data_IF_563155515278
#
_entry.id   IF_563155515278
#
_cell.length_a   1.000
_cell.length_b   1.000
_cell.length_c   1.000
_cell.angle_alpha   90.00
_cell.angle_beta   90.00
_cell.angle_gamma   90.00
#
_symmetry.space_group_name_H-M   'P 1'
#
loop_
_entity.id
_entity.type
_entity.pdbx_description
1 polymer ?
#
# COMPACT_ATOMS: atom_id res chain seq x y z
N UNK A 1 9.91 0.54 29.37
CA UNK A 1 10.68 1.28 28.00
C UNK A 1 11.30 0.83 27.31
N UNK A 2 11.49 0.27 26.43
CA UNK A 2 12.49 -0.87 25.92
C UNK A 2 12.77 -0.07 24.57
N UNK A 3 13.97 0.60 24.66
CA UNK A 3 14.70 1.42 23.46
C UNK A 3 14.68 0.26 22.77
N UNK A 4 14.05 1.03 21.43
CA UNK A 4 14.19 0.17 19.82
C UNK A 4 15.57 0.57 19.59
N UNK A 5 16.71 -0.45 19.63
CA UNK A 5 18.26 0.01 19.38
C UNK A 5 18.16 -0.14 18.03
N UNK A 6 17.92 0.79 17.27
CA UNK A 6 18.20 1.18 15.96
C UNK A 6 19.34 0.95 15.82
N UNK A 7 19.78 -0.38 14.53
CA UNK A 7 21.01 -0.97 14.04
C UNK A 7 21.91 0.42 13.21
N UNK A 8 22.83 0.77 13.66
CA UNK A 8 23.87 1.98 13.23
C UNK A 8 24.15 2.08 11.91
N UNK A 9 23.98 1.10 11.17
CA UNK A 9 24.04 0.50 9.85
C UNK A 9 22.89 -0.42 8.68
N UNK A 10 22.57 -0.44 6.98
CA UNK A 10 21.61 -0.64 6.75
C UNK A 10 22.40 -2.37 6.33
N UNK A 11 21.04 -3.11 7.75
CA UNK A 11 21.18 -4.68 7.18
C UNK A 11 20.82 -5.14 6.08
N UNK A 12 21.64 -6.67 5.67
CA UNK A 12 21.24 -6.92 4.57
C UNK A 12 19.78 -8.00 5.05
N UNK A 13 19.10 -8.03 3.80
CA UNK A 13 17.56 -8.65 3.93
C UNK A 13 17.74 -9.72 3.04
N UNK A 14 17.34 -11.09 3.93
CA UNK A 14 17.12 -11.92 3.53
C UNK A 14 15.57 -12.55 3.71
N UNK A 15 14.83 -13.58 2.86
CA UNK A 15 13.88 -13.60 2.94
C UNK A 15 14.09 -15.42 3.55
N UNK A 16 12.92 -16.24 4.41
CA UNK A 16 13.53 -17.46 5.24
C UNK A 16 12.36 -18.33 4.95
N UNK A 17 11.92 -19.16 4.18
CA UNK A 17 10.82 -20.15 4.72
C UNK A 17 11.59 -21.92 4.69
N UNK A 18 10.48 -22.74 5.91
CA UNK A 18 10.77 -23.57 6.23
C UNK A 18 10.84 -24.76 4.85
N UNK A 19 11.06 -25.49 5.25
CA UNK A 19 11.14 -26.67 3.61
C UNK A 19 9.92 -27.48 4.04
N UNK A 20 9.25 -27.60 5.11
CA UNK A 20 7.68 -27.72 5.54
C UNK A 20 7.42 -27.24 6.38
N UNK A 21 5.78 -26.79 6.23
CA UNK A 21 4.72 -26.32 7.05
C UNK A 21 4.69 -26.45 8.51
N UNK A 22 5.40 -27.89 8.98
CA UNK A 22 5.01 -28.44 10.27
C UNK A 22 6.29 -27.50 10.81
N UNK A 23 7.40 -27.59 9.75
CA UNK A 23 8.16 -26.05 10.73
C UNK A 23 8.11 -25.17 10.95
N UNK A 24 6.82 -24.54 10.66
CA UNK A 24 7.06 -23.12 10.51
C UNK A 24 7.18 -22.21 12.34
N UNK A 25 5.94 -22.89 13.02
CA UNK A 25 5.82 -22.56 14.15
C UNK A 25 7.50 -22.44 14.81
N UNK A 26 8.29 -23.91 14.67
CA UNK A 26 9.57 -24.05 15.13
C UNK A 26 10.69 -22.72 14.64
N UNK A 27 10.21 -22.76 13.47
CA UNK A 27 11.25 -21.81 12.61
C UNK A 27 11.34 -20.24 13.26
N UNK A 28 9.66 -19.96 13.66
CA UNK A 28 9.30 -18.45 14.30
C UNK A 28 10.25 -18.15 15.75
N UNK A 29 10.23 -19.44 16.72
CA UNK A 29 10.67 -19.86 17.75
C UNK A 29 12.00 -19.81 17.99
N UNK A 30 12.27 -20.74 16.67
CA UNK A 30 14.24 -20.37 16.65
C UNK A 30 14.85 -19.11 16.38
N UNK A 31 14.03 -18.20 14.88
CA UNK A 31 14.20 -16.92 14.70
C UNK A 31 14.46 -15.87 15.97
N UNK A 32 13.05 -15.87 17.33
CA UNK A 32 12.81 -15.01 17.82
C UNK A 32 14.25 -15.47 18.72
N UNK A 33 14.59 -16.62 19.20
CA UNK A 33 15.79 -16.76 20.45
C UNK A 33 16.94 -16.48 19.44
N UNK A 34 17.31 -16.25 18.09
CA UNK A 34 18.69 -15.80 17.79
C UNK A 34 18.61 -14.40 17.45
N UNK A 35 17.40 -13.74 17.51
CA UNK A 35 17.40 -12.12 17.58
C UNK A 35 17.70 -12.22 19.41
N UNK A 36 17.21 -12.70 20.42
CA UNK A 36 17.54 -12.25 21.28
C UNK A 36 18.59 -12.37 21.96
N UNK A 37 19.43 -13.19 20.97
CA UNK A 37 20.84 -13.78 21.71
C UNK A 37 21.91 -12.61 20.73
N UNK A 38 21.82 -11.99 19.58
CA UNK A 38 21.87 -10.94 18.83
C UNK A 38 21.19 -9.91 18.46
N UNK A 39 21.82 -8.77 19.09
CA UNK A 39 21.56 -7.60 18.66
C UNK A 39 21.29 -6.85 17.41
N UNK A 40 21.94 -7.24 16.23
CA UNK A 40 22.59 -6.99 15.16
C UNK A 40 21.84 -7.84 14.02
N UNK A 41 20.70 -9.26 14.47
CA UNK A 41 19.51 -9.94 13.82
C UNK A 41 18.73 -9.49 14.17
N UNK A 42 17.78 -8.95 12.83
CA UNK A 42 16.22 -8.75 12.97
C UNK A 42 15.68 -9.65 12.63
N UNK A 43 14.64 -10.35 13.22
CA UNK A 43 13.69 -10.81 12.42
C UNK A 43 12.53 -10.17 12.17
N UNK A 44 11.63 -10.32 10.88
CA UNK A 44 10.46 -9.10 10.79
C UNK A 44 9.85 -10.14 9.48
N UNK A 45 8.36 -9.98 9.90
CA UNK A 45 7.49 -11.24 8.68
C UNK A 45 7.15 -9.90 8.14
N UNK A 46 6.57 -10.06 6.93
CA UNK A 46 5.99 -9.32 5.89
C UNK A 46 4.71 -9.74 5.61
N UNK A 47 4.01 -8.59 5.77
CA UNK A 47 2.34 -9.08 6.09
C UNK A 47 1.74 -9.30 4.35
N UNK A 48 2.62 -8.82 3.58
CA UNK A 48 1.40 -8.77 1.90
C UNK A 48 2.18 -9.96 1.53
N UNK A 49 3.66 -10.50 1.42
CA UNK A 49 4.10 -11.08 1.11
C UNK A 49 3.74 -12.74 2.18
N UNK A 50 3.56 -12.28 3.32
CA UNK A 50 3.45 -13.66 3.89
C UNK A 50 4.53 -14.11 4.41
N UNK A 51 5.93 -13.76 3.95
CA UNK A 51 7.08 -14.32 4.22
C UNK A 51 8.06 -13.66 5.66
N UNK A 52 8.48 -14.58 6.17
CA UNK A 52 9.88 -14.34 7.09
C UNK A 52 10.92 -13.33 6.67
N UNK A 53 11.39 -12.26 7.06
CA UNK A 53 12.83 -11.54 6.48
C UNK A 53 13.59 -11.46 7.46
N UNK A 54 14.65 -11.68 7.17
CA UNK A 54 15.74 -11.90 8.49
C UNK A 54 17.05 -10.57 7.96
N UNK A 55 17.28 -10.17 8.58
CA UNK A 55 18.63 -8.66 8.48
C UNK A 55 19.34 -9.05 9.54
N UNK A 56 20.42 -8.94 8.46
CA UNK A 56 22.05 -8.67 9.52
C UNK A 56 22.77 -8.25 8.89
N UNK A 57 23.96 -7.97 9.31
CA UNK A 57 25.12 -7.19 8.99
C UNK A 57 25.66 -7.19 7.87
N UNK A 58 25.95 -8.45 7.32
CA UNK A 58 26.52 -8.73 6.19
C UNK A 58 25.86 -10.50 5.93
N UNK A 59 26.42 -10.45 4.53
CA UNK A 59 26.30 -11.88 3.95
C UNK A 59 26.69 -12.89 5.12
N UNK A 60 28.00 -13.19 5.55
CA UNK A 60 28.39 -14.05 6.36
C UNK A 60 27.77 -14.44 7.38
N UNK A 61 27.42 -13.01 7.88
CA UNK A 61 26.76 -12.79 9.54
C UNK A 61 25.05 -14.23 9.02
N UNK A 62 24.50 -13.72 8.36
CA UNK A 62 23.06 -14.27 7.59
C UNK A 62 23.33 -15.71 7.56
N UNK A 63 24.82 -16.00 6.81
CA UNK A 63 25.06 -17.25 6.68
C UNK A 63 25.35 -18.13 8.19
N UNK A 64 25.91 -18.03 8.58
CA UNK A 64 26.08 -18.34 10.38
C UNK A 64 24.70 -18.54 10.90
N UNK A 65 23.49 -17.88 11.19
CA UNK A 65 22.37 -17.88 11.43
C UNK A 65 21.67 -18.76 10.65
N UNK A 66 21.46 -18.63 9.46
CA UNK A 66 20.92 -19.79 8.57
C UNK A 66 21.66 -21.18 8.61
N UNK A 67 23.05 -21.49 9.29
CA UNK A 67 23.56 -22.68 9.57
C UNK A 67 22.98 -23.01 10.98
N UNK A 68 23.42 -22.33 12.07
CA UNK A 68 23.03 -22.48 13.27
C UNK A 68 21.39 -22.92 13.02
N UNK A 69 20.81 -22.17 12.39
CA UNK A 69 19.21 -22.48 12.28
C UNK A 69 18.87 -24.68 11.81
N UNK A 70 19.90 -25.10 11.39
CA UNK A 70 20.46 -26.37 10.42
C UNK A 70 20.85 -27.39 11.50
N UNK A 71 21.92 -26.61 12.65
CA UNK A 71 22.70 -27.32 13.13
C UNK A 71 21.89 -27.54 14.50
N UNK A 72 21.60 -26.34 15.37
CA UNK A 72 21.00 -26.05 16.61
C UNK A 72 19.74 -26.90 16.74
N UNK A 73 18.62 -26.76 15.71
CA UNK A 73 17.44 -26.49 15.97
C UNK A 73 16.60 -27.71 14.91
N UNK A 74 18.28 -28.42 14.29
CA UNK A 74 17.33 -29.02 12.84
C UNK A 74 16.01 -28.52 12.17
N UNK A 75 15.93 -27.36 11.54
CA UNK A 75 15.24 -27.00 10.78
C UNK A 75 15.82 -26.65 9.30
N UNK A 76 15.57 -27.25 8.14
CA UNK A 76 15.77 -26.97 6.88
C UNK A 76 14.86 -26.00 6.78
N UNK A 77 15.97 -24.86 6.14
CA UNK A 77 15.25 -23.39 5.50
C UNK A 77 15.86 -23.31 4.22
N UNK A 78 15.04 -22.63 3.06
CA UNK A 78 15.37 -22.30 2.03
C UNK A 78 15.03 -20.80 2.18
N UNK A 79 16.04 -20.11 1.61
CA UNK A 79 16.64 -18.78 1.34
C UNK A 79 16.56 -18.07 0.36
N UNK A 80 16.11 -16.93 -0.02
CA UNK A 80 15.98 -16.40 -1.10
C UNK A 80 16.00 -14.69 -1.17
N UNK A 81 16.10 -14.18 -2.02
CA UNK A 81 15.28 -12.42 -2.25
C UNK A 81 14.62 -12.36 -1.21
N UNK A 82 14.18 -11.40 -0.81
CA UNK A 82 12.83 -10.58 -0.27
C UNK A 82 12.09 -10.55 -1.58
N UNK A 83 10.75 -10.42 -1.07
CA UNK A 83 9.71 -10.15 -2.43
C UNK A 83 9.89 -8.28 -2.03
N UNK A 84 10.04 -7.79 -3.18
CA UNK A 84 10.14 -6.10 -2.97
C UNK A 84 8.73 -5.65 -3.16
N UNK A 85 8.18 -5.24 -1.79
CA UNK A 85 7.06 -4.23 -2.19
C UNK A 85 6.84 -3.14 -2.89
N UNK A 86 7.08 -3.52 -4.45
CA UNK A 86 7.10 -2.11 -4.88
C UNK A 86 5.74 -1.29 -4.69
N UNK A 87 5.61 -0.41 -4.87
CA UNK A 87 4.63 0.71 -4.47
C UNK A 87 4.42 2.03 -5.94
N UNK A 88 3.41 2.40 -6.51
CA UNK A 88 3.24 3.23 -7.30
C UNK A 88 2.88 4.71 -6.52
N UNK A 89 3.71 5.97 -7.23
CA UNK A 89 3.51 6.68 -6.54
C UNK A 89 2.78 8.12 -8.23
N UNK A 90 2.48 9.01 -7.41
CA UNK A 90 2.38 10.43 -8.99
C UNK A 90 3.71 11.28 -8.95
N UNK A 91 4.02 11.72 -10.00
CA UNK A 91 4.90 13.08 -9.50
C UNK A 91 4.44 14.24 -10.30
N UNK A 92 3.07 14.32 -11.35
CA UNK A 92 2.71 15.73 -11.37
C UNK A 92 1.35 15.76 -10.51
N UNK A 93 1.15 16.92 -10.72
CA UNK A 93 -0.19 17.39 -10.16
C UNK A 93 -1.28 17.55 -11.53
N UNK A 94 -2.37 17.12 -11.33
CA UNK A 94 -3.34 17.40 -12.30
C UNK A 94 -4.87 17.96 -11.61
N UNK A 95 -6.06 18.58 -12.34
CA UNK A 95 -6.55 18.53 -11.93
C UNK A 95 -7.63 17.61 -12.99
N UNK A 96 -8.61 16.60 -12.45
CA UNK A 96 -9.39 15.89 -13.97
C UNK A 96 -11.20 16.27 -12.96
N UNK A 97 -11.95 16.35 -14.07
CA UNK A 97 -13.35 16.77 -14.05
C UNK A 97 -13.43 15.48 -15.24
N UNK A 98 -14.97 14.63 -14.13
CA UNK A 98 -14.96 13.46 -14.89
C UNK A 98 -17.04 13.38 -14.24
N UNK A 99 -17.18 13.19 -15.23
CA UNK A 99 -18.87 12.44 -15.12
C UNK A 99 -19.14 11.46 -15.71
N UNK A 100 -19.79 10.76 -14.57
CA UNK A 100 -20.79 9.60 -14.46
C UNK A 100 -22.01 9.87 -15.10
N UNK A 101 -22.54 9.13 -16.05
CA UNK A 101 -24.20 9.24 -16.54
C UNK A 101 -24.01 7.98 -17.10
N UNK A 102 -24.65 6.80 -16.69
CA UNK A 102 -25.52 5.50 -17.04
C UNK A 102 -26.10 5.34 -16.40
N UNK A 103 -27.29 4.43 -17.07
CA UNK A 103 -28.21 3.39 -16.76
C UNK A 103 -27.90 2.31 -15.97
N UNK A 104 -28.32 1.95 -15.05
CA UNK A 104 -27.89 0.05 -14.51
C UNK A 104 -29.02 -0.23 -13.87
N UNK A 105 -29.82 -1.13 -14.30
CA UNK A 105 -30.66 -1.88 -13.79
C UNK A 105 -31.91 -1.12 -13.99
N UNK A 106 -32.15 -0.28 -15.34
CA UNK A 106 -33.36 0.86 -15.24
C UNK A 106 -33.16 1.23 -14.45
N UNK A 107 -32.47 1.88 -13.29
CA UNK A 107 -32.14 3.45 -12.90
C UNK A 107 -31.41 4.35 -13.36
N UNK A 108 -31.25 5.07 -13.34
CA UNK A 108 -30.10 6.38 -13.71
C UNK A 108 -29.52 6.70 -12.67
N UNK A 109 -28.19 6.78 -13.07
CA UNK A 109 -26.83 7.02 -12.32
C UNK A 109 -26.19 8.21 -12.61
N UNK A 110 -25.87 9.26 -11.73
CA UNK A 110 -25.47 10.18 -12.30
C UNK A 110 -24.34 10.91 -10.90
N UNK A 111 -23.10 11.27 -11.54
CA UNK A 111 -22.22 11.87 -10.60
C UNK A 111 -21.01 12.55 -11.45
N UNK A 112 -21.21 13.78 -10.92
CA UNK A 112 -19.44 14.43 -11.99
C UNK A 112 -18.41 14.92 -10.90
N UNK A 113 -17.53 14.33 -10.85
CA UNK A 113 -16.20 15.16 -9.85
C UNK A 113 -15.60 15.51 -10.67
N UNK A 114 -15.10 16.22 -9.70
CA UNK A 114 -13.55 17.15 -9.93
C UNK A 114 -12.93 17.27 -9.22
N UNK A 115 -11.34 16.65 -9.43
CA UNK A 115 -10.42 16.45 -8.18
C UNK A 115 -9.02 16.99 -9.12
N UNK A 116 -8.47 17.55 -7.60
CA UNK A 116 -7.42 17.76 -8.05
C UNK A 116 -6.28 16.89 -7.46
N UNK A 117 -5.32 15.83 -7.98
CA UNK A 117 -5.03 15.53 -7.51
C UNK A 117 -3.25 15.88 -7.57
N UNK A 118 -2.40 15.76 -6.58
CA UNK A 118 -1.11 16.23 -6.30
C UNK A 118 0.09 15.02 -5.64
N UNK A 119 0.90 15.11 -6.11
CA UNK A 119 1.92 14.57 -5.17
C UNK A 119 2.14 14.77 -3.81
N UNK A 120 2.17 13.57 -2.83
CA UNK A 120 2.27 14.20 -1.16
C UNK A 120 3.34 13.56 -0.58
N UNK A 121 4.95 14.33 -1.42
CA UNK A 121 6.24 13.33 -1.11
C UNK A 121 6.43 13.31 0.42
N UNK A 122 5.98 14.20 1.55
CA UNK A 122 6.36 14.05 2.50
C UNK A 122 5.44 13.23 3.46
N UNK A 123 4.41 12.22 3.00
CA UNK A 123 3.94 11.60 3.64
C UNK A 123 3.01 10.47 2.77
N UNK A 124 3.64 9.37 2.86
CA UNK A 124 3.41 7.99 2.43
C UNK A 124 1.54 7.29 1.92
N UNK A 125 0.90 7.83 3.35
CA UNK A 125 -0.51 7.65 3.30
C UNK A 125 -1.54 8.73 2.31
N UNK A 126 -2.60 7.82 1.55
CA UNK A 126 -2.86 8.73 1.00
C UNK A 126 -4.48 9.77 1.85
N UNK A 127 -4.02 11.31 1.65
CA UNK A 127 -4.88 11.98 1.76
C UNK A 127 -5.94 12.84 1.33
N UNK A 128 -7.15 12.45 1.81
CA UNK A 128 -8.29 13.01 1.42
C UNK A 128 -8.64 14.12 1.50
N UNK A 129 -8.68 15.72 1.10
CA UNK A 129 -9.96 16.99 1.13
C UNK A 129 -10.71 17.15 0.42
N UNK A 130 -11.70 18.02 1.46
CA UNK A 130 -13.05 18.71 0.37
C UNK A 130 -12.82 19.48 0.84
N UNK A 131 -13.13 20.28 -0.52
CA UNK A 131 -13.35 21.74 -0.33
C UNK A 131 -14.65 22.27 -0.78
N UNK A 132 -15.71 21.22 -0.85
CA UNK A 132 -16.78 21.57 -1.37
C UNK A 132 -17.65 22.38 -0.13
N UNK A 133 -18.10 23.86 -0.91
CA UNK A 133 -19.17 24.80 0.63
C UNK A 133 -19.91 24.02 0.76
N UNK A 134 -20.07 24.06 2.07
CA UNK A 134 -21.07 23.61 2.93
C UNK A 134 -22.58 23.28 2.28
N UNK A 135 -23.26 22.45 2.48
CA UNK A 135 -24.31 22.24 2.05
C UNK A 135 -24.68 21.92 0.04
N UNK A 136 -23.94 22.36 -0.65
CA UNK A 136 -23.65 22.41 -1.87
C UNK A 136 -23.84 20.78 -2.38
N UNK A 137 -23.00 19.50 -1.59
CA UNK A 137 -23.54 18.29 -1.70
C UNK A 137 -23.04 17.43 -0.39
N UNK A 138 -24.11 16.56 -0.46
CA UNK A 138 -24.51 15.40 1.30
C UNK A 138 -22.92 14.95 1.30
N UNK A 139 -22.42 14.95 2.47
CA UNK A 139 -21.45 14.11 3.62
C UNK A 139 -21.32 12.81 2.30
N UNK A 140 -22.24 12.01 2.72
CA UNK A 140 -22.53 10.76 2.01
C UNK A 140 -21.85 10.77 1.00
N UNK A 141 -21.98 11.75 -0.18
CA UNK A 141 -21.41 11.90 -1.43
C UNK A 141 -19.88 12.15 -1.53
N UNK A 142 -20.16 12.95 -0.39
CA UNK A 142 -17.60 12.75 -0.36
C UNK A 142 -16.95 12.11 0.33
N UNK A 143 -17.90 11.10 1.20
CA UNK A 143 -17.36 10.14 1.30
C UNK A 143 -17.30 8.83 0.38
N UNK A 144 -17.94 8.80 -0.77
CA UNK A 144 -18.11 7.88 -1.47
C UNK A 144 -17.14 8.42 -2.15
N UNK A 145 -16.60 9.24 -2.73
CA UNK A 145 -15.80 9.50 -3.35
C UNK A 145 -14.65 9.18 -3.25
N UNK A 146 -14.45 9.67 -1.67
CA UNK A 146 -13.33 9.10 -0.78
C UNK A 146 -12.93 7.45 -0.88
N UNK A 147 -14.00 6.85 -0.89
CA UNK A 147 -13.67 5.38 -1.04
C UNK A 147 -13.25 4.77 -2.23
N UNK A 148 -14.38 5.30 -3.27
CA UNK A 148 -13.52 5.28 -4.52
C UNK A 148 -12.59 5.55 -5.08
N UNK A 149 -11.85 6.66 -4.31
CA UNK A 149 -10.15 6.85 -4.21
C UNK A 149 -9.39 5.71 -3.92
N UNK A 150 -9.83 5.54 -2.73
CA UNK A 150 -8.92 4.88 -1.72
C UNK A 150 -8.99 3.18 -2.61
N UNK A 151 -9.63 2.80 -2.63
CA UNK A 151 -10.10 1.40 -3.97
C UNK A 151 -8.92 1.56 -5.23
N UNK A 152 -9.35 2.74 -5.80
CA UNK A 152 -8.39 2.70 -6.73
C UNK A 152 -6.85 2.98 -6.81
N UNK A 153 -6.71 3.33 -5.33
CA UNK A 153 -5.34 3.55 -5.27
C UNK A 153 -4.59 2.36 -4.84
N UNK A 154 -5.36 1.46 -4.00
CA UNK A 154 -4.90 0.26 -3.99
C UNK A 154 -4.38 -1.04 -4.81
N UNK A 155 -4.89 -0.38 -5.86
CA UNK A 155 -4.50 -1.07 -7.43
C UNK A 155 -3.87 -0.18 -8.26
N UNK A 156 -2.76 0.42 -8.44
CA UNK A 156 -2.17 1.50 -9.58
C UNK A 156 -2.38 1.08 -10.56
N UNK A 157 -2.46 2.07 -11.75
CA UNK A 157 -2.75 1.65 -12.43
C UNK A 157 -1.39 1.29 -13.82
N UNK A 158 -0.32 1.39 -13.12
CA UNK A 158 0.79 1.03 -14.00
C UNK A 158 1.19 -0.43 -14.05
N UNK A 159 1.57 -1.00 -13.06
CA UNK A 159 1.60 -2.45 -12.42
C UNK A 159 0.76 -2.92 -11.26
N UNK A 160 -0.25 -2.44 -10.68
CA UNK A 160 -1.22 -3.08 -10.09
C UNK A 160 -0.42 -3.60 -8.87
N UNK A 161 0.13 -2.19 -8.19
CA UNK A 161 0.58 -2.06 -6.89
C UNK A 161 0.46 -0.98 -6.17
N UNK A 162 0.15 -1.17 -4.87
CA UNK A 162 -0.26 -0.11 -4.33
C UNK A 162 0.28 1.35 -4.10
N UNK A 163 -0.56 2.11 -4.24
CA UNK A 163 -0.31 3.73 -4.70
C UNK A 163 0.25 4.62 -3.50
N UNK A 164 1.07 5.06 -3.13
CA UNK A 164 1.25 5.86 -1.69
C UNK A 164 2.00 7.17 -2.22
N UNK A 165 2.02 7.78 -1.46
CA UNK A 165 2.29 9.64 -1.76
C UNK A 165 1.13 10.39 -2.38
N UNK A 166 0.00 9.96 -2.59
CA UNK A 166 -0.76 10.61 -3.26
C UNK A 166 -2.21 11.57 -2.10
N UNK A 167 -2.43 12.80 -2.45
CA UNK A 167 -2.87 13.72 -2.28
C UNK A 167 -4.42 14.48 -3.23
N UNK A 168 -5.63 13.70 -2.66
CA UNK A 168 -6.47 14.39 -4.19
C UNK A 168 -7.45 15.12 -2.89
N UNK A 169 -7.82 15.99 -3.62
CA UNK A 169 -8.73 17.73 -2.79
C UNK A 169 -10.00 17.33 -4.10
N UNK A 170 -11.43 17.46 -3.53
CA UNK A 170 -12.23 17.39 -4.36
C UNK A 170 -12.67 18.85 -4.18
N UNK A 171 -12.29 19.13 -5.45
CA UNK A 171 -12.72 20.56 -5.71
C UNK A 171 -14.16 21.23 -6.17
N UNK A 172 -14.95 20.12 -7.04
CA UNK A 172 -15.90 20.63 -7.54
C UNK A 172 -16.78 18.92 -7.79
N UNK A 173 -18.11 19.23 -7.49
CA UNK A 173 -19.37 18.05 -7.58
C UNK A 173 -20.40 18.27 -8.35
N UNK A 174 -20.85 17.51 -9.05
CA UNK A 174 -22.76 18.06 -9.61
C UNK A 174 -23.09 16.72 -9.05
N UNK A 175 -24.41 16.96 -8.31
CA UNK A 175 -25.53 15.86 -7.92
C UNK A 175 -26.48 16.07 -8.64
N UNK A 176 -27.77 15.12 -9.24
CA UNK A 176 -28.88 15.14 -9.55
C UNK A 176 -29.66 14.46 -8.86
N UNK A 177 -31.23 15.28 -7.68
CA UNK A 177 -31.72 14.57 -7.21
C UNK A 177 -32.24 13.06 -7.08
N UNK A 178 -32.41 12.87 -8.20
CA UNK A 178 -33.06 11.33 -8.79
C UNK A 178 -32.10 10.32 -8.90
N UNK A 179 -31.02 10.79 -9.92
CA UNK A 179 -30.07 9.47 -10.26
C UNK A 179 -29.11 9.85 -9.43
N UNK A 180 -28.57 10.48 -8.72
CA UNK A 180 -27.30 10.67 -7.85
C UNK A 180 -27.28 9.78 -6.62
N UNK A 181 -25.95 9.11 -6.32
CA UNK A 181 -26.01 8.17 -4.97
C UNK A 181 -25.04 8.25 -4.71
N UNK A 182 -24.62 7.76 -3.19
CA UNK A 182 -23.10 7.98 -2.76
C UNK A 182 -22.20 6.56 -3.45
N UNK A 183 -22.87 5.30 -4.25
CA UNK A 183 -22.38 4.59 -4.98
C UNK A 183 -21.86 5.10 -5.97
N UNK A 184 -22.94 5.61 -6.92
CA UNK A 184 -22.07 6.85 -7.88
C UNK A 184 -21.03 7.45 -7.95
N UNK A 185 -21.02 8.14 -6.78
CA UNK A 185 -19.66 9.03 -6.98
C UNK A 185 -18.64 8.41 -6.11
N UNK A 186 -18.95 6.95 -5.60
CA UNK A 186 -18.01 6.03 -5.78
C UNK A 186 -17.56 5.27 -6.91
N UNK A 187 -18.02 5.22 -7.56
CA UNK A 187 -17.74 4.63 -9.08
C UNK A 187 -17.41 5.71 -9.87
N UNK A 188 -17.84 6.86 -9.46
CA UNK A 188 -17.01 8.07 -10.46
C UNK A 188 -15.82 8.45 -10.27
N UNK A 189 -15.12 8.35 -8.89
CA UNK A 189 -14.01 8.78 -8.41
C UNK A 189 -12.76 7.95 -9.46
N UNK A 190 -13.10 6.37 -9.24
CA UNK A 190 -12.36 5.68 -9.78
C UNK A 190 -11.98 5.98 -11.65
N UNK A 191 -12.58 6.12 -12.65
CA UNK A 191 -12.23 6.71 -13.76
C UNK A 191 -12.29 8.13 -13.86
N UNK A 192 -12.03 9.02 -12.63
CA UNK A 192 -11.53 10.03 -13.17
C UNK A 192 -10.31 9.76 -12.34
N UNK A 193 -9.81 9.06 -11.29
CA UNK A 193 -8.16 9.10 -11.59
C UNK A 193 -7.70 8.40 -12.36
N UNK A 194 -8.30 7.50 -12.91
CA UNK A 194 -7.65 6.51 -14.13
C UNK A 194 -7.63 7.41 -15.48
N UNK A 195 -8.55 8.27 -15.81
CA UNK A 195 -8.38 9.23 -16.97
C UNK A 195 -6.83 10.08 -16.47
N UNK A 196 -6.76 10.51 -14.82
CA UNK A 196 -5.68 11.77 -14.79
C UNK A 196 -4.57 10.85 -14.44
N UNK A 197 -4.47 9.42 -14.56
CA UNK A 197 -3.29 8.69 -13.86
C UNK A 197 -1.82 8.95 -15.65
N UNK A 198 -2.06 8.97 -16.61
CA UNK A 198 -1.36 9.25 -17.44
C UNK A 198 -0.94 10.83 -17.40
N UNK A 199 -1.35 12.05 -16.97
CA UNK A 199 -0.97 13.16 -17.06
C UNK A 199 -0.43 13.58 -15.90
N UNK A 200 -0.57 12.67 -14.75
CA UNK A 200 -0.15 12.46 -13.05
C UNK A 200 1.62 11.88 -12.82
N UNK A 201 1.66 11.34 -13.74
CA UNK A 201 3.56 10.52 -14.21
C UNK A 201 3.30 9.61 -13.02
N UNK A 202 2.59 8.30 -13.71
CA UNK A 202 2.71 7.38 -12.46
C UNK A 202 3.61 6.76 -12.77
N UNK A 203 4.72 6.89 -11.38
CA UNK A 203 6.22 5.69 -11.54
C UNK A 203 6.03 4.87 -10.29
N UNK A 204 7.09 3.79 -10.75
CA UNK A 204 6.73 2.98 -9.84
C UNK A 204 8.18 3.15 -8.67
N UNK A 205 7.63 2.63 -7.91
CA UNK A 205 8.92 3.06 -6.36
C UNK A 205 9.06 1.53 -5.85
N UNK A 206 11.02 1.67 -6.11
CA UNK A 206 11.59 0.75 -5.61
C UNK A 206 11.65 1.25 -3.73
N UNK A 207 12.33 0.27 -3.18
CA UNK A 207 12.30 0.45 -1.84
C UNK A 207 13.73 0.67 -1.43
#
# INVERSE_FOLDING_TARGET
QVESSAAPWPLLQIAIEPKSKANQEKLLVALSKLADENPDFQVTSDEESGQTIIAGRDEYHLVIMVDRLRDEFEIGVNVGAPQVAYRETITHACEQDYTHKRIFAGRGQFARVKIAFEPNAYNANFVFVSTIVDGAMPDEYIAGVEKGLRSVLSLGPFAGFPMIGVKATLVDGACHETDSSASAFEIASRPCFREAAPKLGVRLLEP
#
